data_IF_910997113546
#
_entry.id   IF_910997113546
#
_cell.length_a   1.000
_cell.length_b   1.000
_cell.length_c   1.000
_cell.angle_alpha   90.00
_cell.angle_beta   90.00
_cell.angle_gamma   90.00
#
_symmetry.space_group_name_H-M   'P 1'
#
loop_
_entity.id
_entity.type
_entity.pdbx_description
1 polymer ?
#
# COMPACT_ATOMS: atom_id res chain seq x y z
N UNK A 1 7.79 -8.66 -6.71
CA UNK A 1 8.36 -9.16 -8.23
C UNK A 1 9.06 -10.38 -8.22
N UNK A 2 8.85 -10.74 -9.66
CA UNK A 2 8.96 -12.31 -10.01
C UNK A 2 11.23 -12.81 -9.69
N UNK A 3 10.84 -12.58 -8.44
CA UNK A 3 12.09 -13.49 -7.90
C UNK A 3 11.31 -13.00 -6.42
N UNK A 4 11.53 -13.86 -5.37
CA UNK A 4 10.66 -14.20 -4.44
C UNK A 4 11.54 -13.68 -3.51
N UNK A 5 12.54 -12.11 -3.82
CA UNK A 5 12.92 -11.85 -2.56
C UNK A 5 12.24 -10.93 -1.75
N UNK A 6 11.69 -11.94 -0.76
CA UNK A 6 10.71 -11.25 0.70
C UNK A 6 12.42 -10.01 1.26
N UNK A 7 11.69 -9.07 1.00
CA UNK A 7 12.61 -7.99 1.97
C UNK A 7 11.64 -7.61 3.09
N UNK A 8 12.18 -7.60 3.79
CA UNK A 8 11.83 -6.41 5.15
C UNK A 8 11.46 -4.97 5.47
N UNK A 9 10.93 -4.40 5.92
CA UNK A 9 10.96 -3.14 6.29
C UNK A 9 9.63 -2.63 7.08
N UNK A 10 10.39 -1.05 7.32
CA UNK A 10 9.79 -0.51 8.68
C UNK A 10 8.64 0.42 7.65
N UNK A 11 7.39 -0.12 8.33
CA UNK A 11 6.26 0.37 7.73
C UNK A 11 5.44 1.34 8.75
N UNK A 12 5.19 2.55 8.47
CA UNK A 12 4.49 4.03 9.15
C UNK A 12 3.00 3.89 8.54
N UNK A 13 1.58 3.89 9.11
CA UNK A 13 0.51 4.71 8.70
C UNK A 13 0.02 5.27 9.81
N UNK A 14 -0.53 6.64 9.12
CA UNK A 14 -1.27 7.45 9.36
C UNK A 14 -2.87 7.41 8.87
N UNK A 15 -3.94 7.07 9.31
CA UNK A 15 -5.40 7.26 8.26
C UNK A 15 -5.71 9.19 8.76
N UNK A 16 -6.05 9.75 7.94
CA UNK A 16 -6.36 9.02 6.27
C UNK A 16 -5.30 9.30 5.05
N UNK A 17 -5.10 8.45 4.89
CA UNK A 17 -4.11 8.87 3.22
C UNK A 17 -2.74 8.86 3.73
N UNK A 18 -2.39 8.53 4.71
CA UNK A 18 -0.33 8.84 5.03
C UNK A 18 0.14 7.26 5.18
N UNK A 19 0.70 7.09 4.43
CA UNK A 19 1.68 5.51 4.39
C UNK A 19 3.28 5.91 4.06
N UNK A 20 4.20 5.21 4.78
CA UNK A 20 5.46 5.14 4.42
C UNK A 20 6.11 3.75 4.56
N UNK A 21 6.59 3.50 3.66
CA UNK A 21 7.35 2.27 3.72
C UNK A 21 8.64 2.19 3.26
N UNK A 22 10.13 1.90 3.79
CA UNK A 22 11.12 1.78 3.73
C UNK A 22 11.53 0.35 3.49
N UNK A 23 11.78 -0.13 2.55
CA UNK A 23 12.22 -1.74 2.55
C UNK A 23 13.86 -1.38 2.99
N UNK A 24 14.00 -2.70 3.68
CA UNK A 24 15.37 -3.05 4.09
C UNK A 24 16.32 -3.34 2.81
N UNK A 25 17.76 -3.63 3.36
CA UNK A 25 18.71 -3.98 2.28
C UNK A 25 17.77 -5.38 1.77
N UNK A 26 18.00 -5.93 0.44
CA UNK A 26 18.91 -5.16 -0.35
C UNK A 26 17.90 -4.67 -1.53
N UNK A 27 16.73 -4.57 -0.90
CA UNK A 27 15.70 -3.81 -1.99
C UNK A 27 16.04 -2.46 -1.49
N UNK A 28 16.54 -1.24 -2.33
CA UNK A 28 16.51 0.23 -2.71
C UNK A 28 15.07 0.85 -2.68
N UNK A 29 14.17 0.36 -2.54
CA UNK A 29 12.86 0.40 -2.43
C UNK A 29 11.84 1.41 -1.47
N UNK A 30 11.05 2.74 -1.77
CA UNK A 30 10.51 3.52 -0.94
C UNK A 30 9.37 3.72 -1.68
N UNK A 31 8.35 3.69 -0.82
CA UNK A 31 6.68 3.95 -1.12
C UNK A 31 6.44 5.76 0.11
N UNK A 32 6.06 6.36 -0.43
CA UNK A 32 5.61 7.44 0.65
C UNK A 32 4.06 7.70 -0.13
N UNK A 33 3.50 8.00 0.69
CA UNK A 33 2.16 8.95 0.60
C UNK A 33 1.56 9.77 1.46
N UNK A 34 1.29 10.73 1.23
CA UNK A 34 1.38 12.20 1.99
C UNK A 34 -0.03 12.40 1.97
N UNK A 35 -0.99 11.17 1.68
CA UNK A 35 -2.88 11.83 1.87
C UNK A 35 -3.16 12.30 0.07
N UNK A 36 -2.35 13.00 -0.32
CA UNK A 36 -2.90 13.37 -2.06
C UNK A 36 -2.48 12.29 -3.07
N UNK A 37 -0.84 12.46 -2.79
CA UNK A 37 -0.37 11.32 -3.76
C UNK A 37 0.66 10.10 -3.07
N UNK A 38 1.30 9.06 -4.00
CA UNK A 38 1.75 8.45 -3.77
C UNK A 38 3.21 8.23 -4.73
N UNK A 39 4.10 8.18 -4.15
CA UNK A 39 5.93 7.89 -4.62
C UNK A 39 6.24 6.63 -4.29
N UNK A 40 6.76 5.55 -5.40
CA UNK A 40 7.23 4.60 -5.19
C UNK A 40 8.89 5.46 -5.75
N UNK A 41 10.10 4.75 -5.01
CA UNK A 41 11.13 5.21 -5.79
C UNK A 41 11.94 3.93 -5.64
N UNK A 42 13.04 4.34 -6.26
CA UNK A 42 14.14 3.08 -6.55
C UNK A 42 15.53 3.94 -5.58
N UNK A 43 15.95 3.95 -4.48
CA UNK A 43 16.90 4.96 -3.66
C UNK A 43 17.98 4.87 -4.58
N UNK A 44 18.34 3.79 -4.88
CA UNK A 44 19.69 3.70 -5.82
C UNK A 44 20.14 4.17 -7.24
N UNK A 45 18.78 3.98 -7.97
CA UNK A 45 18.57 4.69 -9.18
C UNK A 45 18.49 5.99 -9.25
N UNK A 46 17.83 6.86 -7.96
CA UNK A 46 17.11 7.84 -7.93
C UNK A 46 15.95 8.47 -9.03
N UNK A 47 15.49 7.35 -9.21
CA UNK A 47 13.83 7.09 -9.96
C UNK A 47 12.96 6.88 -9.28
N UNK A 48 11.78 8.39 -9.85
CA UNK A 48 10.51 7.95 -9.16
C UNK A 48 9.41 8.21 -9.67
N UNK A 49 8.24 7.00 -9.35
CA UNK A 49 6.94 6.82 -10.07
C UNK A 49 5.90 7.43 -9.21
N UNK A 50 5.34 8.59 -9.81
CA UNK A 50 4.32 9.53 -8.73
C UNK A 50 2.70 9.23 -9.36
N UNK A 51 2.15 9.00 -8.55
CA UNK A 51 0.52 8.55 -8.90
C UNK A 51 -0.29 9.46 -7.77
N UNK A 52 -1.48 9.71 -8.12
CA UNK A 52 -2.75 10.59 -7.18
C UNK A 52 -3.34 9.55 -6.50
N UNK A 53 -3.39 9.53 -5.34
CA UNK A 53 -3.22 8.35 -4.19
C UNK A 53 -5.09 7.95 -4.50
N UNK A 54 -5.54 8.83 -4.84
CA UNK A 54 -7.10 8.55 -5.40
C UNK A 54 -7.23 7.62 -6.79
N UNK A 55 -6.66 7.51 -7.54
CA UNK A 55 -6.58 6.92 -8.65
C UNK A 55 -5.81 5.43 -8.15
N UNK A 56 -5.67 5.21 -7.20
CA UNK A 56 -4.73 4.03 -6.68
C UNK A 56 -5.67 2.98 -5.90
N UNK A 57 -6.03 1.76 -5.83
CA UNK A 57 -6.47 0.87 -4.91
C UNK A 57 -6.23 1.22 -3.28
N UNK A 58 -4.73 1.34 -3.31
CA UNK A 58 -3.96 1.95 -2.07
C UNK A 58 -4.78 2.27 -1.21
N UNK A 59 -6.01 3.64 -1.64
CA UNK A 59 -6.92 4.77 -1.29
C UNK A 59 -8.02 4.12 -0.44
N UNK A 60 -8.14 2.75 -0.66
CA UNK A 60 -9.44 1.79 -0.35
C UNK A 60 -8.33 1.34 1.21
N UNK A 61 -7.42 0.95 1.42
CA UNK A 61 -6.76 0.65 2.57
C UNK A 61 -6.32 1.89 3.53
N UNK A 62 -6.40 3.35 2.72
CA UNK A 62 -5.29 4.03 3.57
C UNK A 62 -6.70 5.44 3.45
N UNK A 63 -8.54 4.82 3.50
CA UNK A 63 -9.49 5.79 4.07
C UNK A 63 -9.47 5.40 5.55
N UNK A 64 -9.97 6.40 6.12
CA UNK A 64 -10.38 6.33 7.74
C UNK A 64 -11.55 5.19 8.32
N UNK A 65 -11.98 4.64 7.10
CA UNK A 65 -12.72 3.28 7.33
C UNK A 65 -12.47 2.35 5.81
N UNK A 66 -12.12 0.95 6.46
CA UNK A 66 -12.30 0.18 4.68
C UNK A 66 -13.88 0.23 4.76
N UNK A 67 -14.30 0.64 3.44
CA UNK A 67 -15.52 0.16 3.31
C UNK A 67 -15.66 -0.99 2.55
N UNK A 68 -16.45 -2.03 3.12
CA UNK A 68 -16.43 -2.73 1.93
C UNK A 68 -17.65 -2.98 1.52
N UNK A 69 -18.57 -1.73 1.56
CA UNK A 69 -20.03 -2.05 0.48
C UNK A 69 -19.95 -2.78 -0.70
N UNK A 70 -20.36 -3.32 -1.35
CA UNK A 70 -20.35 -3.99 -2.91
C UNK A 70 -19.92 -3.36 -3.99
N UNK A 71 -19.96 -2.35 -4.40
CA UNK A 71 -19.07 -1.60 -5.19
C UNK A 71 -17.75 -2.04 -5.39
N UNK A 72 -17.66 -2.12 -4.64
CA UNK A 72 -15.49 -1.94 -4.52
C UNK A 72 -15.45 -3.60 -3.93
N UNK A 73 -15.99 -4.61 -3.27
CA UNK A 73 -15.38 -5.57 -3.09
C UNK A 73 -16.11 -6.37 -4.66
N UNK A 74 -14.94 -7.40 -4.61
CA UNK A 74 -14.73 -8.11 -5.91
C UNK A 74 -14.74 -9.42 -5.64
N UNK A 75 -14.06 -9.75 -4.85
CA UNK A 75 -14.21 -11.23 -3.98
C UNK A 75 -13.77 -10.97 -2.57
N UNK A 76 -14.67 -11.88 -1.92
CA UNK A 76 -14.27 -12.64 -0.97
C UNK A 76 -14.01 -14.09 -0.24
N UNK A 77 -12.97 -14.49 0.16
CA UNK A 77 -12.96 -15.94 0.24
C UNK A 77 -12.80 -16.18 1.85
N UNK A 78 -13.55 -16.80 2.56
CA UNK A 78 -13.32 -17.21 3.85
C UNK A 78 -12.51 -18.59 4.29
N UNK A 79 -11.11 -18.61 4.80
CA UNK A 79 -10.91 -19.73 5.40
C UNK A 79 -10.41 -20.00 6.74
N UNK A 80 -10.18 -21.43 7.07
CA UNK A 80 -10.36 -21.43 8.75
C UNK A 80 -8.86 -20.85 9.16
N UNK A 81 -7.77 -20.32 8.52
CA UNK A 81 -6.52 -19.67 9.25
C UNK A 81 -6.59 -18.44 8.30
N UNK A 82 -7.62 -18.04 7.56
CA UNK A 82 -7.63 -16.51 7.03
C UNK A 82 -8.64 -16.06 6.41
N UNK A 83 -8.86 -14.86 6.28
CA UNK A 83 -9.65 -14.47 5.57
C UNK A 83 -9.46 -13.29 4.08
N UNK A 84 -9.58 -13.53 3.09
CA UNK A 84 -9.15 -12.73 2.42
C UNK A 84 -9.93 -11.95 1.61
N UNK A 85 -9.84 -10.40 1.33
CA UNK A 85 -11.06 -9.84 0.64
C UNK A 85 -10.27 -9.05 -0.46
N UNK A 86 -10.65 -8.91 -1.71
CA UNK A 86 -10.42 -8.50 -3.08
C UNK A 86 -11.12 -7.42 -3.63
N UNK A 87 -10.48 -5.93 -3.41
CA UNK A 87 -11.57 -4.72 -3.33
C UNK A 87 -10.68 -4.08 -4.70
N UNK A 88 -11.43 -3.69 -5.71
CA UNK A 88 -11.37 -2.55 -6.71
C UNK A 88 -12.52 -2.03 -7.49
N UNK A 89 -12.23 -0.98 -7.87
CA UNK A 89 -13.33 -0.15 -8.29
C UNK A 89 -13.00 0.05 -9.62
N UNK A 90 -13.76 -0.05 -11.17
CA UNK A 90 -13.01 -0.44 -12.44
C UNK A 90 -13.41 1.12 -13.01
N UNK A 91 -14.22 2.06 -12.74
CA UNK A 91 -14.57 3.37 -13.19
C UNK A 91 -13.77 4.01 -12.38
N UNK A 92 -12.68 3.61 -11.36
CA UNK A 92 -11.55 4.36 -10.74
C UNK A 92 -10.21 4.19 -11.06
N UNK A 93 -10.23 3.06 -10.65
CA UNK A 93 -8.71 2.09 -10.84
C UNK A 93 -8.37 1.40 -12.19
N UNK A 94 -9.18 1.19 -13.16
CA UNK A 94 -9.12 0.35 -14.55
C UNK A 94 -8.79 -1.33 -13.29
N UNK A 95 -7.98 -2.03 -14.26
CA UNK A 95 -7.83 -3.03 -14.17
C UNK A 95 -7.05 -3.52 -12.49
N UNK A 96 -6.78 -1.97 -12.03
CA UNK A 96 -6.09 -2.66 -10.49
C UNK A 96 -6.61 -3.02 -9.59
N UNK A 97 -6.17 -3.41 -8.91
CA UNK A 97 -6.89 -4.31 -7.31
C UNK A 97 -6.16 -3.79 -5.97
N UNK A 98 -6.79 -4.43 -5.13
CA UNK A 98 -5.84 -4.21 -3.91
C UNK A 98 -6.69 -5.50 -2.64
N UNK A 99 -5.65 -6.42 -2.79
CA UNK A 99 -6.36 -7.71 -2.20
C UNK A 99 -5.59 -7.52 -0.48
N UNK A 100 -6.45 -8.23 0.61
CA UNK A 100 -6.56 -7.65 1.93
C UNK A 100 -6.68 -9.45 2.65
N UNK A 101 -5.62 -9.52 3.16
CA UNK A 101 -5.76 -10.94 4.14
C UNK A 101 -5.98 -10.39 5.37
N UNK A 102 -7.10 -11.25 6.27
CA UNK A 102 -7.18 -10.62 7.13
C UNK A 102 -7.21 -11.69 8.23
N UNK A 103 -6.50 -11.75 9.58
CA UNK A 103 -6.94 -12.76 10.77
C UNK A 103 -8.07 -13.06 11.14
N UNK A 104 -8.97 -14.25 11.21
CA UNK A 104 -10.48 -14.38 10.63
C UNK A 104 -11.05 -14.24 12.54
N UNK A 105 -9.90 -14.59 13.36
CA UNK A 105 -10.10 -14.15 14.88
C UNK A 105 -10.22 -12.69 15.49
N UNK A 106 -9.37 -11.81 14.68
CA UNK A 106 -8.74 -10.85 15.35
C UNK A 106 -9.34 -9.69 14.45
N UNK A 107 -9.53 -9.91 13.09
CA UNK A 107 -9.79 -8.95 12.52
C UNK A 107 -8.72 -8.08 11.90
N UNK A 108 -7.01 -8.48 12.78
CA UNK A 108 -5.73 -7.47 11.93
C UNK A 108 -5.54 -8.10 10.75
N UNK A 109 -5.07 -7.02 10.09
CA UNK A 109 -4.70 -7.07 8.78
C UNK A 109 -3.03 -7.91 8.37
N UNK A 110 -3.02 -8.70 7.87
CA UNK A 110 -1.95 -9.38 8.65
C UNK A 110 -1.19 -9.37 6.58
N UNK A 111 -1.84 -9.13 5.39
CA UNK A 111 -0.99 -8.98 4.24
C UNK A 111 -2.15 -7.68 3.45
N UNK A 112 -1.37 -6.99 2.89
CA UNK A 112 -1.89 -6.62 1.26
C UNK A 112 -1.10 -7.09 0.24
N UNK A 113 -1.79 -6.99 -0.88
CA UNK A 113 -1.03 -7.12 -2.15
C UNK A 113 -1.49 -6.08 -3.10
N UNK A 114 -1.14 -5.01 -3.51
CA UNK A 114 -1.67 -4.31 -4.70
C UNK A 114 -1.41 -4.69 -6.39
N UNK A 115 -2.13 -5.06 -6.97
CA UNK A 115 -1.91 -5.04 -8.25
C UNK A 115 -2.33 -4.38 -9.05
N UNK A 116 -1.26 -3.89 -9.93
CA UNK A 116 -1.43 -2.74 -10.98
C UNK A 116 -2.03 -2.96 -12.19
N UNK A 117 -2.43 -1.98 -12.65
CA UNK A 117 -3.16 -2.14 -14.63
C UNK A 117 -2.27 -2.82 -15.02
N UNK A 118 -0.84 -3.51 -15.01
CA UNK A 118 -0.13 -4.39 -15.79
C UNK A 118 0.33 -5.22 -15.39
N UNK A 119 -0.87 -5.86 -14.16
CA UNK A 119 -0.59 -7.10 -13.66
C UNK A 119 0.72 -7.60 -12.13
N UNK A 120 1.06 -5.87 -12.35
CA UNK A 120 2.52 -6.44 -11.34
C UNK A 120 1.61 -6.69 -9.56
N UNK A 121 2.17 -7.27 -9.16
CA UNK A 121 2.35 -7.28 -7.82
C UNK A 121 2.88 -6.57 -6.98
N UNK A 122 2.57 -5.82 -5.67
CA UNK A 122 3.27 -5.32 -4.71
C UNK A 122 2.38 -6.00 -3.89
N UNK A 123 3.54 -6.68 -2.80
CA UNK A 123 2.64 -7.44 -1.37
C UNK A 123 3.68 -6.89 -0.52
N UNK A 124 3.20 -6.49 0.85
CA UNK A 124 3.18 -6.12 2.00
C UNK A 124 2.67 -7.21 3.03
N UNK A 125 3.65 -7.73 3.61
CA UNK A 125 3.21 -8.51 5.13
C UNK A 125 3.75 -7.63 6.30
N UNK A 126 2.54 -7.61 7.32
CA UNK A 126 2.15 -6.95 8.33
C UNK A 126 2.45 -7.82 9.69
N UNK A 127 3.70 -6.92 10.58
CA UNK A 127 3.92 -8.15 11.78
C UNK A 127 4.68 -7.16 12.65
N UNK A 128 4.39 -6.74 13.63
CA UNK A 128 4.50 -6.39 15.11
C UNK A 128 4.14 -4.66 15.16
N UNK A 129 2.83 -4.79 15.04
CA UNK A 129 2.33 -3.45 14.83
C UNK A 129 2.20 -2.58 16.15
N UNK A 130 2.75 -1.30 16.16
CA UNK A 130 2.63 -0.55 16.88
C UNK A 130 1.48 0.66 16.93
N UNK A 131 0.30 0.67 17.51
CA UNK A 131 -0.87 1.53 17.17
C UNK A 131 -0.86 2.61 18.18
N UNK A 132 -1.23 3.79 18.01
CA UNK A 132 -1.21 5.02 19.02
C UNK A 132 0.30 5.47 19.40
N UNK A 133 0.98 5.00 18.19
CA UNK A 133 2.23 6.09 18.22
C UNK A 133 1.77 7.25 17.13
N UNK A 134 2.50 8.40 18.17
CA UNK A 134 2.72 9.68 17.41
C UNK A 134 3.56 9.95 16.35
N UNK A 135 3.32 10.01 15.22
CA UNK A 135 4.30 10.19 14.07
C UNK A 135 4.59 11.59 13.66
N UNK A 136 5.80 12.18 13.41
CA UNK A 136 6.11 13.65 12.77
C UNK A 136 5.27 13.55 11.35
N UNK A 137 5.00 14.89 11.39
CA UNK A 137 4.72 14.70 9.82
C UNK A 137 5.31 14.77 8.95
N UNK A 138 6.57 14.79 8.61
CA UNK A 138 7.84 15.11 8.03
C UNK A 138 7.68 13.59 7.77
N UNK A 139 7.90 12.64 8.29
CA UNK A 139 8.06 10.94 7.98
C UNK A 139 6.88 10.66 6.55
N UNK A 140 5.95 11.54 6.14
CA UNK A 140 5.14 11.26 5.02
C UNK A 140 5.51 12.17 4.61
N UNK A 141 6.19 13.14 4.14
CA UNK A 141 6.55 14.43 2.95
C UNK A 141 7.35 13.48 2.06
N UNK A 142 6.77 14.25 1.14
CA UNK A 142 6.75 14.04 -0.72
C UNK A 142 7.98 15.11 -1.06
N UNK A 143 8.97 15.26 -1.34
CA UNK A 143 9.66 15.97 -1.69
C UNK A 143 9.38 16.03 -3.70
N UNK A 144 8.47 16.84 -3.64
CA UNK A 144 7.98 16.64 -5.01
C UNK A 144 8.85 17.83 -6.17
N UNK A 145 9.42 18.35 -5.97
CA UNK A 145 10.61 18.94 -6.75
C UNK A 145 11.97 17.95 -7.00
N UNK A 146 12.50 16.88 -6.22
CA UNK A 146 13.32 16.35 -6.69
C UNK A 146 12.55 14.99 -7.62
N UNK A 147 11.03 14.38 -7.29
CA UNK A 147 10.33 13.48 -7.97
C UNK A 147 10.25 14.06 -9.48
N UNK A 148 9.90 15.22 -9.71
CA UNK A 148 9.57 15.86 -10.93
C UNK A 148 11.11 16.17 -12.03
N UNK A 149 12.05 16.45 -11.15
CA UNK A 149 13.75 16.69 -12.28
C UNK A 149 13.95 15.13 -12.95
N UNK A 150 13.06 14.09 -12.62
CA UNK A 150 13.31 12.80 -13.25
C UNK A 150 12.53 11.75 -13.58
N UNK A 151 11.69 12.28 -13.77
CA UNK A 151 10.68 11.84 -14.55
C UNK A 151 10.37 11.80 -15.86
#
# INVERSE_FOLDING_TARGET
GPRGEQTGGKFYIERPGKLRFNYEDPSPMRVISDGKNVVIGNMKLKTWDLYPLSKTPLSLLLSDKIDLGNQKVRDVKEESDLTTIVLGDKSVFGDSTITLMFDPKTFDLRQWTTTDAQNKDTTVMIFNVQTGVNLDERVFNINYEEVRKRG
#
